data_IF_834334331278
#
_entry.id   IF_834334331278
#
_cell.length_a   1.000
_cell.length_b   1.000
_cell.length_c   1.000
_cell.angle_alpha   90.00
_cell.angle_beta   90.00
_cell.angle_gamma   90.00
#
_symmetry.space_group_name_H-M   'P 1'
#
loop_
_entity.id
_entity.type
_entity.pdbx_description
1 polymer ?
#
# COMPACT_ATOMS: atom_id res chain seq x y z
N UNK A 1 -4.22 13.62 -18.16
CA UNK A 1 -5.08 14.68 -18.84
C UNK A 1 -4.07 16.14 -18.69
N UNK A 2 -3.26 16.55 -17.56
CA UNK A 2 -2.12 17.18 -17.35
C UNK A 2 -1.33 17.15 -18.69
N UNK A 3 -0.48 15.96 -19.08
CA UNK A 3 0.31 16.13 -20.18
C UNK A 3 -0.98 16.23 -21.79
N UNK A 4 -2.04 16.36 -21.62
CA UNK A 4 -2.60 16.32 -23.12
C UNK A 4 -2.96 17.90 -23.06
N UNK A 5 -3.62 18.91 -21.90
CA UNK A 5 -3.76 19.62 -21.52
C UNK A 5 -2.21 21.02 -21.42
N UNK A 6 -1.09 20.35 -21.17
CA UNK A 6 0.19 21.18 -21.17
C UNK A 6 0.10 21.81 -20.07
N UNK A 7 -0.64 20.86 -18.36
CA UNK A 7 -0.38 21.60 -17.25
C UNK A 7 0.64 21.11 -16.24
N UNK A 8 1.20 21.81 -16.15
CA UNK A 8 1.94 21.72 -14.05
C UNK A 8 0.94 20.90 -13.27
N UNK A 9 2.14 20.10 -12.66
CA UNK A 9 1.23 19.70 -11.57
C UNK A 9 2.33 20.21 -10.48
N UNK A 10 1.87 20.82 -9.61
CA UNK A 10 1.85 21.82 -8.53
C UNK A 10 2.44 20.78 -7.12
N UNK A 11 2.09 19.39 -7.12
CA UNK A 11 2.32 18.42 -6.07
C UNK A 11 2.91 17.46 -7.20
N UNK A 12 3.85 16.56 -6.45
CA UNK A 12 4.47 15.16 -6.60
C UNK A 12 3.61 14.31 -7.07
N UNK A 13 3.46 13.75 -8.16
CA UNK A 13 2.74 12.37 -8.04
C UNK A 13 3.42 11.04 -8.83
N UNK A 14 3.31 10.06 -8.42
CA UNK A 14 4.01 9.05 -8.49
C UNK A 14 3.07 8.18 -9.91
N UNK A 15 2.16 9.26 -10.56
CA UNK A 15 1.52 8.64 -11.61
C UNK A 15 2.23 9.12 -13.14
N UNK A 16 2.00 8.05 -14.41
CA UNK A 16 2.90 8.80 -15.37
C UNK A 16 1.71 8.79 -16.27
N UNK A 17 2.14 9.41 -17.32
CA UNK A 17 1.13 9.95 -18.71
C UNK A 17 0.90 8.47 -19.40
N UNK A 18 -0.16 7.79 -19.68
CA UNK A 18 -0.56 6.83 -20.46
C UNK A 18 -0.95 7.19 -22.05
N UNK A 19 -0.50 8.56 -22.35
CA UNK A 19 -1.01 9.19 -23.65
C UNK A 19 0.12 8.53 -24.74
N UNK A 20 1.64 8.35 -24.52
CA UNK A 20 2.47 7.10 -25.55
C UNK A 20 1.71 6.33 -25.76
N UNK A 21 1.12 5.33 -24.82
CA UNK A 21 0.54 3.81 -25.33
C UNK A 21 -0.88 4.11 -25.62
N UNK A 22 -1.79 4.95 -25.67
CA UNK A 22 -2.86 5.43 -26.18
C UNK A 22 -2.91 5.37 -27.71
N UNK A 23 -1.91 6.69 -27.76
CA UNK A 23 -1.06 6.71 -29.30
C UNK A 23 -0.67 5.56 -29.71
N UNK A 24 -0.39 4.51 -29.21
CA UNK A 24 0.51 3.82 -29.90
C UNK A 24 2.30 4.21 -30.28
N UNK A 25 2.82 4.87 -29.56
CA UNK A 25 3.90 5.33 -29.69
C UNK A 25 5.23 4.86 -28.89
N UNK A 26 4.16 4.26 -28.09
CA UNK A 26 4.86 3.29 -26.63
C UNK A 26 4.52 1.98 -26.36
N UNK A 27 4.65 1.24 -26.34
CA UNK A 27 4.04 -0.45 -25.91
C UNK A 27 3.97 -0.15 -24.24
N UNK A 28 4.36 0.32 -23.48
CA UNK A 28 4.26 0.76 -22.07
C UNK A 28 4.58 1.95 -21.68
N UNK A 29 4.11 2.36 -20.63
CA UNK A 29 4.33 3.86 -19.74
C UNK A 29 5.20 3.43 -18.28
N UNK A 30 4.89 2.15 -17.91
CA UNK A 30 5.69 1.82 -16.88
C UNK A 30 6.13 -0.03 -16.74
N UNK A 31 7.19 -0.14 -16.20
CA UNK A 31 7.54 -1.83 -15.61
C UNK A 31 7.04 -2.32 -14.94
N UNK A 32 5.88 -1.50 -13.81
CA UNK A 32 5.43 -2.24 -12.86
C UNK A 32 4.56 -1.60 -12.06
N UNK A 33 3.49 -1.82 -11.00
CA UNK A 33 3.23 -1.19 -10.67
C UNK A 33 2.42 -1.76 -9.21
N UNK A 34 2.34 -0.38 -7.88
CA UNK A 34 2.35 -1.00 -6.93
C UNK A 34 1.23 -0.45 -6.57
N UNK A 35 0.13 -1.40 -5.85
CA UNK A 35 -0.98 -1.24 -5.09
C UNK A 35 -1.30 -2.19 -3.55
N UNK A 36 -2.56 -2.05 -3.13
CA UNK A 36 -2.99 -2.40 -1.99
C UNK A 36 -3.05 -1.45 -0.47
N UNK A 37 -2.69 -2.05 0.54
CA UNK A 37 -3.19 -0.92 1.77
C UNK A 37 -2.35 -0.80 2.47
N UNK A 38 -1.68 0.05 2.83
CA UNK A 38 -0.99 0.79 3.96
C UNK A 38 -1.23 0.22 5.29
N UNK A 39 0.03 -0.38 6.00
CA UNK A 39 -0.63 -1.29 6.90
C UNK A 39 -1.07 -2.03 6.71
N UNK A 40 -0.75 -3.12 5.72
CA UNK A 40 -1.68 -4.35 5.50
C UNK A 40 -1.06 -4.90 3.94
N UNK A 41 -1.64 -5.99 3.30
CA UNK A 41 -1.18 -6.55 2.23
C UNK A 41 -0.75 -5.81 1.12
N UNK A 42 0.24 -5.73 0.52
CA UNK A 42 0.90 -5.23 -0.75
C UNK A 42 1.02 -5.90 -1.79
N UNK A 43 0.46 -5.03 -3.05
CA UNK A 43 1.06 -6.12 -4.31
C UNK A 43 1.79 -5.61 -5.32
N UNK A 44 2.94 -5.94 -5.94
CA UNK A 44 3.81 -5.80 -7.28
C UNK A 44 3.22 -6.13 -8.12
N UNK A 45 2.99 -5.77 -9.42
CA UNK A 45 2.52 -6.63 -10.70
C UNK A 45 3.55 -5.99 -11.71
N UNK A 46 3.92 -6.75 -12.68
CA UNK A 46 4.97 -6.56 -13.78
C UNK A 46 4.32 -7.18 -15.09
N UNK A 47 4.93 -7.27 -16.33
CA UNK A 47 4.32 -8.08 -17.35
C UNK A 47 4.07 -9.50 -17.35
N UNK A 48 4.76 -10.05 -16.14
CA UNK A 48 5.00 -11.07 -16.26
C UNK A 48 4.64 -11.72 -14.90
N UNK A 49 4.01 -11.39 -14.30
CA UNK A 49 3.02 -11.61 -12.69
C UNK A 49 2.62 -10.78 -11.79
N UNK A 50 2.03 -11.40 -11.00
CA UNK A 50 1.30 -10.29 -9.53
C UNK A 50 1.89 -11.46 -8.26
N UNK A 51 2.78 -10.39 -7.76
CA UNK A 51 3.09 -10.69 -6.56
C UNK A 51 2.22 -9.95 -5.46
N UNK A 52 1.55 -11.06 -4.60
CA UNK A 52 1.03 -10.22 -3.32
C UNK A 52 1.68 -10.74 -2.14
N UNK A 53 2.16 -9.76 -1.87
CA UNK A 53 3.10 -9.35 -0.32
C UNK A 53 1.97 -9.54 0.97
N UNK A 54 1.52 -10.38 2.11
CA UNK A 54 0.86 -10.29 2.90
C UNK A 54 1.87 -9.69 4.20
N UNK A 55 0.95 -9.89 5.48
CA UNK A 55 1.59 -9.37 6.61
C UNK A 55 2.37 -10.32 7.10
N UNK A 56 3.96 -9.99 7.33
CA UNK A 56 4.51 -11.25 7.51
C UNK A 56 4.36 -11.92 9.31
N UNK A 57 4.05 -12.49 9.94
CA UNK A 57 4.15 -12.86 11.12
C UNK A 57 2.90 -12.03 12.16
N UNK A 58 3.59 -11.87 13.50
CA UNK A 58 2.39 -11.09 14.37
C UNK A 58 2.32 -9.72 13.71
N UNK A 59 1.11 -9.23 13.84
CA UNK A 59 0.94 -7.53 14.14
C UNK A 59 2.23 -6.80 15.08
N UNK A 60 2.45 -6.06 13.95
CA UNK A 60 3.59 -5.00 14.38
C UNK A 60 3.17 -3.88 14.21
N UNK A 61 3.89 -2.36 15.15
CA UNK A 61 3.57 -1.14 15.41
C UNK A 61 3.12 -0.28 13.93
N UNK A 62 2.30 0.22 13.99
CA UNK A 62 2.03 1.19 12.63
C UNK A 62 1.25 2.92 13.04
N UNK A 63 1.54 3.57 12.24
CA UNK A 63 1.11 4.87 11.99
C UNK A 63 -0.16 4.99 10.88
N UNK A 64 -1.31 5.73 11.56
CA UNK A 64 -2.19 6.08 11.17
C UNK A 64 -2.09 7.41 10.83
N UNK A 65 -2.26 7.74 9.85
CA UNK A 65 -2.04 8.79 9.22
C UNK A 65 -2.86 9.94 8.63
N UNK A 66 -3.59 10.83 9.08
CA UNK A 66 -4.79 11.66 8.31
C UNK A 66 -4.59 13.18 8.70
N UNK A 67 -5.07 13.90 7.85
CA UNK A 67 -5.42 15.34 7.60
C UNK A 67 -6.78 15.71 8.68
N UNK A 68 -7.75 14.67 9.26
CA UNK A 68 -8.50 15.10 9.34
C UNK A 68 -9.15 13.46 10.41
N UNK A 69 -8.77 13.68 11.57
CA UNK A 69 -9.77 12.37 12.33
C UNK A 69 -11.14 12.19 12.04
N UNK A 70 -11.98 11.47 11.00
CA UNK A 70 -13.25 11.55 11.39
C UNK A 70 -13.68 10.33 12.49
N UNK A 71 -14.93 11.21 13.19
CA UNK A 71 -15.47 10.61 14.51
C UNK A 71 -16.71 10.35 13.96
N UNK A 72 -17.27 10.84 12.36
CA UNK A 72 -18.55 10.58 12.22
C UNK A 72 -19.07 9.46 12.27
N UNK A 73 -20.24 8.90 13.01
CA UNK A 73 -20.62 7.21 13.06
C UNK A 73 -21.13 7.24 11.72
N UNK A 74 -20.89 5.89 11.81
CA UNK A 74 -21.29 4.98 10.19
C UNK A 74 -22.57 4.54 10.91
N UNK A 75 -23.81 5.21 10.92
CA UNK A 75 -24.97 5.03 11.14
C UNK A 75 -25.41 3.21 11.06
N UNK A 76 -25.37 2.74 9.47
CA UNK A 76 -25.30 1.31 9.83
C UNK A 76 -24.30 0.55 10.26
N UNK A 77 -23.54 0.93 11.16
CA UNK A 77 -22.39 0.22 12.03
C UNK A 77 -22.07 0.93 13.50
N UNK A 78 -23.18 1.47 13.69
CA UNK A 78 -22.98 2.11 15.31
C UNK A 78 -21.46 2.02 15.69
N UNK A 79 -20.80 0.69 16.26
CA UNK A 79 -19.99 0.53 16.85
C UNK A 79 -18.35 0.35 15.95
N UNK A 80 -18.83 0.81 14.81
CA UNK A 80 -17.79 1.42 13.69
C UNK A 80 -17.17 2.76 14.00
N UNK A 81 -15.58 3.01 14.71
CA UNK A 81 -15.19 4.00 14.95
C UNK A 81 -13.43 3.57 15.18
N UNK A 82 -12.91 4.40 13.95
CA UNK A 82 -11.28 4.09 14.55
C UNK A 82 -11.55 4.94 15.94
N UNK A 83 -10.47 4.11 16.62
CA UNK A 83 -10.06 4.54 17.93
C UNK A 83 -9.58 6.04 17.68
N UNK A 84 -10.18 6.54 18.51
CA UNK A 84 -9.99 8.07 18.92
C UNK A 84 -8.34 8.66 18.70
N UNK A 85 -7.47 9.81 18.29
CA UNK A 85 -6.40 9.90 18.92
C UNK A 85 -6.20 10.23 20.49
N UNK A 86 -5.20 9.84 21.16
CA UNK A 86 -4.49 9.58 22.26
C UNK A 86 -3.21 10.79 22.51
N UNK A 87 -2.66 10.66 23.21
CA UNK A 87 -1.83 11.82 23.77
C UNK A 87 -0.41 11.25 23.08
N UNK A 88 -0.15 10.24 22.49
CA UNK A 88 0.55 9.64 21.49
C UNK A 88 1.00 10.43 20.03
N UNK A 89 -0.47 10.46 19.42
CA UNK A 89 -0.40 11.50 18.12
C UNK A 89 0.23 12.89 18.51
N UNK A 90 1.01 12.81 17.10
CA UNK A 90 2.15 14.09 17.17
C UNK A 90 1.69 14.50 15.60
N UNK A 91 1.66 15.99 15.00
CA UNK A 91 1.77 16.76 13.70
C UNK A 91 3.16 16.01 13.29
N UNK A 92 3.19 15.71 12.15
CA UNK A 92 4.26 14.99 11.08
C UNK A 92 4.08 15.66 9.80
N UNK A 93 4.65 14.88 8.48
CA UNK A 93 4.63 14.95 6.94
C UNK A 93 4.54 13.92 6.12
N UNK A 94 3.68 14.30 5.69
CA UNK A 94 3.85 12.77 4.70
C UNK A 94 4.78 12.74 3.65
N UNK A 95 5.64 11.79 3.05
CA UNK A 95 6.52 12.02 1.99
C UNK A 95 6.19 12.30 0.65
N UNK A 96 6.91 13.66 0.11
CA UNK A 96 6.52 14.21 -0.66
C UNK A 96 5.46 15.58 -0.34
N UNK A 97 4.89 15.65 1.05
CA UNK A 97 4.44 16.70 0.72
C UNK A 97 4.78 17.82 1.73
N UNK A 98 4.39 18.98 1.88
CA UNK A 98 4.65 19.99 3.49
C UNK A 98 3.13 20.20 4.00
N UNK A 99 2.27 19.47 3.91
CA UNK A 99 1.16 19.39 4.38
C UNK A 99 1.23 18.87 5.62
N UNK A 100 0.95 19.79 6.76
CA UNK A 100 0.89 18.37 8.16
C UNK A 100 -0.23 17.75 8.06
N UNK A 101 0.16 16.54 8.88
CA UNK A 101 -0.95 15.55 9.47
C UNK A 101 -0.83 15.17 10.47
N UNK A 102 -1.95 14.90 10.64
CA UNK A 102 -1.90 13.73 12.08
C UNK A 102 -1.22 12.31 11.82
N UNK A 103 -0.22 12.00 12.91
CA UNK A 103 0.52 10.77 12.89
C UNK A 103 0.29 10.02 14.15
N UNK A 104 -0.68 9.22 14.55
CA UNK A 104 -0.88 8.52 15.22
C UNK A 104 -0.28 7.24 15.61
N UNK A 105 0.33 6.78 16.13
CA UNK A 105 1.03 5.06 16.55
C UNK A 105 -0.01 4.11 17.14
N UNK A 106 -0.18 3.33 16.26
CA UNK A 106 -0.78 2.16 17.53
C UNK A 106 0.13 0.90 17.54
N UNK A 107 0.17 0.12 18.44
CA UNK A 107 0.74 -0.65 18.95
C UNK A 107 0.16 -2.16 18.24
N UNK A 108 0.91 -3.24 17.93
CA UNK A 108 0.67 -4.08 17.49
C UNK A 108 -1.08 -4.83 18.57
N UNK A 109 -0.77 -4.34 20.25
CA UNK A 109 -2.20 -4.75 21.09
C UNK A 109 -3.05 -4.06 20.59
N UNK A 110 -3.12 -2.55 20.02
CA UNK A 110 -3.63 -1.83 19.57
C UNK A 110 -4.90 -2.58 18.55
N UNK A 111 -3.79 -2.90 17.47
CA UNK A 111 -4.08 -3.37 16.14
C UNK A 111 -5.24 -4.82 16.74
N UNK A 112 -3.95 -5.85 17.67
CA UNK A 112 -5.21 -6.64 18.01
C UNK A 112 -6.50 -6.86 18.24
N UNK A 113 -6.63 -5.34 19.29
CA UNK A 113 -8.17 -5.15 19.89
C UNK A 113 -8.95 -4.63 19.12
N UNK A 114 -8.41 -4.74 17.68
CA UNK A 114 -9.64 -3.99 16.17
C UNK A 114 -9.44 -2.30 16.03
N UNK A 115 -8.56 -1.37 16.73
CA UNK A 115 -8.46 0.04 17.04
C UNK A 115 -8.43 0.40 15.29
N UNK A 116 -7.91 0.01 14.31
CA UNK A 116 -7.24 0.29 13.30
C UNK A 116 -8.34 -0.52 12.40
N UNK A 117 -8.07 -1.68 12.22
CA UNK A 117 -8.49 -2.26 11.40
C UNK A 117 -9.83 -3.09 12.01
N UNK A 118 -10.87 -3.25 11.02
CA UNK A 118 -11.99 -3.83 11.16
C UNK A 118 -11.40 -5.60 11.49
N UNK A 119 -12.02 -6.32 12.44
CA UNK A 119 -11.73 -7.61 12.72
C UNK A 119 -12.54 -8.50 11.27
N UNK A 120 -11.43 -9.61 11.03
CA UNK A 120 -11.75 -10.19 9.88
C UNK A 120 -10.15 -10.58 9.27
N UNK A 121 -9.85 -11.96 8.64
CA UNK A 121 -8.61 -12.13 8.23
C UNK A 121 -8.65 -11.50 6.68
N UNK A 122 -7.15 -10.18 6.56
CA UNK A 122 -7.42 -9.52 5.24
C UNK A 122 -7.33 -10.88 4.31
N UNK A 123 -7.16 -10.75 2.91
CA UNK A 123 -6.86 -11.25 1.94
C UNK A 123 -5.62 -11.59 1.99
N UNK A 124 -4.91 -11.78 2.43
CA UNK A 124 -3.39 -10.80 2.86
C UNK A 124 -2.62 -11.35 3.88
N UNK A 125 -2.68 -12.63 4.82
CA UNK A 125 -1.82 -12.95 5.61
C UNK A 125 -0.72 -13.92 4.89
N UNK A 126 -0.87 -14.37 3.59
CA UNK A 126 -0.02 -15.20 3.04
C UNK A 126 0.33 -14.20 2.04
N UNK A 127 1.60 -14.98 1.52
CA UNK A 127 2.14 -14.17 0.09
C UNK A 127 1.90 -15.02 -0.63
N UNK A 128 1.41 -14.29 -2.20
CA UNK A 128 0.90 -15.42 -3.73
C UNK A 128 1.66 -15.15 -4.49
N UNK A 129 1.84 -16.08 -5.16
CA UNK A 129 2.50 -15.09 -6.55
C UNK A 129 1.67 -15.89 -7.79
N UNK A 130 1.56 -15.20 -8.47
CA UNK A 130 0.54 -15.54 -9.87
C UNK A 130 1.35 -15.39 -11.08
N UNK A 131 1.28 -16.40 -12.48
CA UNK A 131 1.82 -15.73 -13.55
C UNK A 131 0.88 -14.65 -14.15
N UNK A 132 1.51 -14.09 -14.79
CA UNK A 132 0.69 -13.01 -16.11
C UNK A 132 -0.49 -13.95 -17.16
N UNK A 133 -0.06 -15.19 -17.54
CA UNK A 133 -1.11 -15.82 -18.00
C UNK A 133 -1.76 -16.89 -17.30
N UNK A 134 -1.93 -16.95 -16.23
CA UNK A 134 -2.70 -17.40 -14.86
C UNK A 134 -4.29 -16.20 -14.67
N UNK A 135 -4.96 -16.28 -15.74
CA UNK A 135 -5.64 -15.07 -15.32
C UNK A 135 -7.05 -15.21 -14.67
N UNK A 136 -6.93 -16.88 -13.89
CA UNK A 136 -7.48 -17.16 -12.72
C UNK A 136 -7.43 -17.60 -11.63
N UNK A 137 -5.48 -16.86 -11.68
CA UNK A 137 -4.98 -16.97 -9.99
C UNK A 137 -4.95 -18.59 -9.16
N UNK A 138 -4.83 -19.70 -10.08
CA UNK A 138 -5.16 -21.09 -9.57
C UNK A 138 -4.45 -21.52 -9.19
N UNK A 139 -2.57 -21.21 -9.92
CA UNK A 139 -1.17 -21.84 -9.26
C UNK A 139 -0.49 -20.72 -8.67
N UNK A 140 -0.71 -20.98 -7.65
CA UNK A 140 0.47 -20.11 -6.19
C UNK A 140 2.05 -20.69 -6.53
N UNK A 141 2.41 -19.64 -7.21
CA UNK A 141 3.99 -20.10 -7.26
C UNK A 141 5.03 -19.29 -5.94
N UNK A 142 4.44 -18.90 -4.72
CA UNK A 142 5.12 -17.89 -3.82
C UNK A 142 6.46 -18.85 -3.54
N UNK A 143 5.89 -20.19 -3.51
CA UNK A 143 7.54 -21.15 -2.87
C UNK A 143 8.46 -21.34 -3.73
N UNK A 144 8.46 -20.89 -5.41
CA UNK A 144 9.05 -21.00 -6.70
C UNK A 144 10.29 -20.06 -6.73
N UNK A 145 11.49 -20.05 -7.01
CA UNK A 145 12.23 -19.08 -7.02
C UNK A 145 12.17 -18.06 -7.53
N UNK A 146 10.89 -17.85 -8.22
CA UNK A 146 10.89 -16.73 -8.81
C UNK A 146 10.36 -15.52 -8.16
N UNK A 147 9.98 -15.94 -6.69
CA UNK A 147 9.60 -14.87 -5.47
C UNK A 147 10.66 -13.74 -4.91
N UNK A 148 12.05 -14.27 -5.56
CA UNK A 148 12.97 -13.91 -4.76
C UNK A 148 12.76 -12.55 -5.50
N UNK A 149 12.57 -12.67 -6.90
CA UNK A 149 12.42 -11.71 -8.18
C UNK A 149 11.59 -10.26 -7.69
N UNK A 150 10.37 -10.90 -7.31
CA UNK A 150 9.17 -9.93 -6.92
C UNK A 150 9.08 -9.51 -5.29
N UNK A 151 10.49 -9.97 -4.45
CA UNK A 151 10.36 -10.04 -3.14
C UNK A 151 11.11 -8.56 -3.11
N UNK A 152 12.41 -8.79 -4.37
CA UNK A 152 13.20 -7.37 -4.89
C UNK A 152 12.53 -6.10 -5.69
N UNK A 153 11.49 -6.25 -6.23
CA UNK A 153 10.81 -5.69 -7.25
C UNK A 153 9.91 -5.08 -6.37
N UNK A 154 9.37 -5.52 -5.31
CA UNK A 154 8.41 -4.76 -3.78
C UNK A 154 9.22 -3.79 -3.10
N UNK A 155 10.17 -4.93 -2.76
CA UNK A 155 11.43 -3.83 -1.84
C UNK A 155 11.50 -2.25 -3.04
N UNK A 156 12.48 -2.42 -4.27
CA UNK A 156 12.07 -1.17 -5.07
C UNK A 156 11.30 -0.20 -5.33
N UNK A 157 9.84 -0.91 -5.65
CA UNK A 157 8.55 -0.18 -5.87
C UNK A 157 8.50 0.66 -4.39
N UNK A 158 7.97 -0.13 -3.56
CA UNK A 158 8.36 0.59 -1.93
C UNK A 158 8.91 1.72 -1.62
N UNK A 159 10.57 1.84 -2.17
CA UNK A 159 11.66 2.75 -1.59
C UNK A 159 11.30 3.95 -2.89
N UNK A 160 10.90 3.60 -4.04
CA UNK A 160 10.75 4.71 -5.10
C UNK A 160 8.83 5.80 -4.55
N UNK A 161 8.34 4.97 -3.88
CA UNK A 161 7.41 5.72 -3.26
C UNK A 161 7.55 6.32 -1.91
N UNK A 162 9.05 6.51 -1.41
CA UNK A 162 8.97 6.50 -0.47
C UNK A 162 8.31 6.10 1.09
N UNK A 163 7.77 4.71 0.83
CA UNK A 163 7.54 4.17 1.88
C UNK A 163 7.73 4.33 3.61
N UNK A 164 6.78 4.21 4.18
CA UNK A 164 7.27 4.45 5.79
C UNK A 164 7.90 2.69 5.82
N UNK A 165 9.15 3.14 6.96
CA UNK A 165 9.81 1.69 7.40
C UNK A 165 9.25 1.08 7.90
N UNK A 166 7.70 1.05 8.90
CA UNK A 166 6.93 0.14 9.14
C UNK A 166 6.27 -0.84 8.45
N UNK A 167 6.06 -0.03 7.27
CA UNK A 167 5.51 -1.08 6.39
C UNK A 167 6.54 -2.28 5.81
N UNK A 168 7.59 -1.82 5.45
CA UNK A 168 9.45 -2.72 5.08
C UNK A 168 8.70 -3.91 6.25
N UNK A 169 9.06 -3.14 7.84
CA UNK A 169 9.04 -4.19 8.93
C UNK A 169 7.78 -4.91 8.77
N UNK A 170 6.79 -4.60 8.34
CA UNK A 170 5.45 -5.53 8.47
C UNK A 170 5.18 -6.55 7.23
N UNK A 171 6.21 -6.16 6.28
CA UNK A 171 6.12 -7.18 4.84
C UNK A 171 7.04 -8.26 5.15
N UNK A 172 8.50 -7.91 6.07
CA UNK A 172 9.54 -8.56 6.60
C UNK A 172 10.35 -8.33 5.68
N UNK A 173 10.36 -6.93 4.66
CA UNK A 173 11.23 -7.02 3.73
C UNK A 173 12.84 -5.95 4.31
N UNK A 174 13.02 -6.32 5.78
CA UNK A 174 14.11 -5.13 6.19
C UNK A 174 15.39 -6.03 5.95
#
# INVERSE_FOLDING_TARGET
LTDLFDLETEHRTHGVSLRSVIEGTRPTARDHLLQGYFGREVNVIDKDGKYIRGVEGEQTDVSVWSNRWSTMPVHAFPRLSLARPDDRATLDHMPGSDVPVIRQPFTADDLNSGAVYLAGRTSGAVSELYDASDTEESEDLADSSRSDHYVDLLRHALTEVEAPTEQFVRLGLN
#
